data_IF_748968263210
#
_entry.id   IF_748968263210
#
_cell.length_a   1.000
_cell.length_b   1.000
_cell.length_c   1.000
_cell.angle_alpha   90.00
_cell.angle_beta   90.00
_cell.angle_gamma   90.00
#
_symmetry.space_group_name_H-M   'P 1'
#
loop_
_entity.id
_entity.type
_entity.pdbx_description
1 polymer ?
#
# COMPACT_ATOMS: atom_id res chain seq x y z
N UNK A 1 -30.04 52.76 -9.55
CA UNK A 1 -29.15 51.87 -10.14
C UNK A 1 -27.99 51.65 -9.02
N UNK A 2 -27.64 52.07 -8.18
CA UNK A 2 -26.43 51.57 -7.40
C UNK A 2 -26.90 50.25 -6.38
N UNK A 3 -28.33 50.73 -5.72
CA UNK A 3 -28.87 49.82 -4.54
C UNK A 3 -29.62 48.85 -5.14
N UNK A 4 -30.41 48.84 -6.64
CA UNK A 4 -30.36 47.35 -7.45
C UNK A 4 -29.24 46.61 -7.37
N UNK A 5 -28.20 46.42 -7.85
CA UNK A 5 -26.88 45.86 -7.92
C UNK A 5 -26.43 45.55 -7.04
N UNK A 6 -26.48 45.92 -5.66
CA UNK A 6 -25.87 45.52 -4.51
C UNK A 6 -27.05 43.98 -3.74
N UNK A 7 -28.17 44.69 -4.22
CA UNK A 7 -28.49 43.30 -4.14
C UNK A 7 -28.87 42.19 -5.16
N UNK A 8 -29.17 42.67 -6.60
CA UNK A 8 -28.80 41.37 -7.01
C UNK A 8 -27.14 40.22 -6.76
N UNK A 9 -26.52 41.15 -6.83
CA UNK A 9 -25.00 40.17 -6.57
C UNK A 9 -25.42 39.20 -5.32
N UNK A 10 -25.91 39.50 -3.86
CA UNK A 10 -25.73 38.34 -3.22
C UNK A 10 -26.99 37.25 -3.42
N UNK A 11 -27.92 37.69 -4.07
CA UNK A 11 -28.97 36.81 -4.98
C UNK A 11 -28.77 36.02 -6.00
N UNK A 12 -27.46 36.14 -6.77
CA UNK A 12 -27.13 35.37 -7.39
C UNK A 12 -25.69 34.70 -6.82
N UNK A 13 -25.41 34.48 -5.99
CA UNK A 13 -24.12 33.63 -5.12
C UNK A 13 -25.44 32.72 -3.86
N UNK A 14 -26.22 32.95 -3.81
CA UNK A 14 -27.47 31.57 -2.87
C UNK A 14 -28.32 31.00 -3.84
N UNK A 15 -28.42 31.35 -5.23
CA UNK A 15 -28.92 30.83 -5.73
C UNK A 15 -28.76 29.30 -6.79
N UNK A 16 -27.02 28.74 -6.51
CA UNK A 16 -27.10 27.43 -6.71
C UNK A 16 -26.58 26.43 -5.61
N UNK A 17 -27.03 26.44 -5.16
CA UNK A 17 -27.74 25.24 -4.00
C UNK A 17 -28.40 24.49 -4.37
N UNK A 18 -29.06 24.03 -5.28
CA UNK A 18 -29.82 22.93 -5.89
C UNK A 18 -29.52 21.36 -5.50
N UNK A 19 -29.34 20.58 -4.89
CA UNK A 19 -29.20 19.00 -4.95
C UNK A 19 -30.65 18.66 -5.27
N UNK A 20 -31.38 19.07 -6.52
CA UNK A 20 -32.37 18.51 -7.18
C UNK A 20 -32.02 17.47 -8.39
N UNK A 21 -31.92 16.04 -7.46
CA UNK A 21 -31.76 14.94 -8.18
C UNK A 21 -33.39 15.03 -8.83
N UNK A 22 -32.69 15.10 -10.51
CA UNK A 22 -33.91 15.61 -10.99
C UNK A 22 -33.94 14.70 -12.73
N UNK A 23 -34.33 13.47 -12.10
CA UNK A 23 -34.63 12.29 -13.56
C UNK A 23 -34.85 13.20 -14.85
N UNK A 24 -34.63 13.77 -15.27
CA UNK A 24 -34.82 14.23 -17.03
C UNK A 24 -34.64 13.53 -18.10
N UNK A 25 -35.28 13.03 -19.00
CA UNK A 25 -34.39 12.30 -19.92
C UNK A 25 -34.20 13.33 -21.01
N UNK A 26 -32.32 13.77 -20.66
CA UNK A 26 -31.74 14.56 -21.53
C UNK A 26 -30.14 13.24 -21.74
N UNK A 27 -29.90 13.43 -22.50
CA UNK A 27 -28.79 12.58 -22.92
C UNK A 27 -27.71 13.61 -22.58
N UNK A 28 -27.38 13.70 -21.43
CA UNK A 28 -25.93 14.37 -20.75
C UNK A 28 -24.95 13.31 -20.64
N UNK A 29 -23.72 13.84 -20.65
CA UNK A 29 -22.46 12.87 -20.09
C UNK A 29 -22.94 12.71 -18.83
N UNK A 30 -22.56 11.62 -18.58
CA UNK A 30 -22.52 10.99 -17.18
C UNK A 30 -21.24 11.50 -15.90
N UNK A 31 -21.01 12.00 -14.85
CA UNK A 31 -19.66 12.05 -14.64
C UNK A 31 -19.43 11.47 -12.74
N UNK A 32 -18.44 10.59 -13.19
CA UNK A 32 -18.32 9.53 -11.69
C UNK A 32 -17.06 10.14 -11.06
N UNK A 33 -16.99 9.97 -9.55
CA UNK A 33 -16.48 10.59 -8.75
C UNK A 33 -16.20 9.69 -7.74
N UNK A 34 -14.66 9.68 -7.60
CA UNK A 34 -14.40 8.26 -6.32
C UNK A 34 -12.66 8.62 -5.88
N UNK A 35 -12.74 8.86 -4.64
CA UNK A 35 -11.59 9.16 -3.80
C UNK A 35 -11.07 7.53 -3.03
N UNK A 36 -10.14 7.30 -3.05
CA UNK A 36 -9.90 6.38 -2.30
C UNK A 36 -8.95 6.01 -1.44
N UNK A 37 -8.04 5.94 -0.04
CA UNK A 37 -6.98 5.87 0.44
C UNK A 37 -6.43 4.61 0.73
N UNK A 38 -5.72 4.11 -0.06
CA UNK A 38 -5.08 2.79 -0.11
C UNK A 38 -3.48 2.38 0.79
N UNK A 39 -3.53 1.44 1.40
CA UNK A 39 -2.47 1.26 2.15
C UNK A 39 -2.11 0.16 1.15
N UNK A 40 -0.58 0.18 0.55
CA UNK A 40 0.33 -0.35 -0.12
C UNK A 40 1.31 -1.31 1.31
N UNK A 41 0.88 -2.58 1.14
CA UNK A 41 2.28 -3.33 2.20
C UNK A 41 3.01 -3.77 1.49
N UNK A 42 4.30 -3.80 1.87
CA UNK A 42 5.54 -4.86 0.37
C UNK A 42 5.25 -6.07 0.87
N UNK A 43 4.45 -6.72 1.72
CA UNK A 43 4.71 -8.03 1.57
C UNK A 43 3.09 -8.64 1.96
N UNK A 44 3.39 -9.33 0.30
CA UNK A 44 2.16 -10.09 -0.20
C UNK A 44 2.45 -11.57 0.96
N UNK A 45 1.45 -11.43 1.90
CA UNK A 45 1.35 -12.73 3.50
C UNK A 45 2.64 -13.36 3.02
N UNK A 46 3.83 -12.91 3.57
CA UNK A 46 4.81 -14.20 4.47
C UNK A 46 4.37 -14.54 5.48
N UNK A 47 3.33 -15.54 4.96
CA UNK A 47 2.88 -16.60 6.23
C UNK A 47 3.66 -17.22 6.51
N UNK A 48 4.33 -17.39 8.17
CA UNK A 48 5.21 -17.67 8.83
C UNK A 48 5.71 -19.50 8.87
N UNK A 49 6.22 -19.65 8.58
CA UNK A 49 6.78 -21.08 8.29
C UNK A 49 6.29 -21.77 9.48
N UNK A 50 5.42 -22.61 9.66
CA UNK A 50 4.37 -23.75 10.34
C UNK A 50 5.74 -24.22 10.77
N UNK A 51 5.84 -24.35 12.29
CA UNK A 51 6.85 -25.55 12.55
C UNK A 51 6.79 -26.11 12.61
N UNK A 52 7.98 -27.56 12.09
CA UNK A 52 7.72 -28.69 11.93
C UNK A 52 7.39 -29.36 12.75
N UNK A 53 6.82 -30.46 12.61
CA UNK A 53 6.02 -31.42 14.20
C UNK A 53 6.94 -32.11 14.64
N UNK A 54 6.98 -32.22 15.77
CA UNK A 54 8.41 -33.51 16.63
C UNK A 54 8.31 -34.83 16.72
N UNK A 55 9.41 -35.23 16.24
CA UNK A 55 9.44 -36.82 15.90
C UNK A 55 9.25 -37.29 17.30
N UNK A 56 9.17 -38.84 17.06
CA UNK A 56 8.75 -39.95 18.26
C UNK A 56 9.75 -40.25 18.51
N UNK A 57 9.52 -40.71 19.81
CA UNK A 57 10.53 -41.12 20.98
C UNK A 57 10.68 -42.46 20.65
N UNK A 58 11.77 -42.83 20.81
CA UNK A 58 12.59 -43.95 20.81
C UNK A 58 11.88 -44.94 21.73
N UNK A 59 11.87 -46.15 21.36
CA UNK A 59 11.87 -47.35 22.56
C UNK A 59 13.00 -47.97 23.33
N UNK A 60 12.93 -47.78 24.38
CA UNK A 60 13.63 -48.36 25.53
C UNK A 60 14.42 -50.23 25.12
N UNK A 61 15.24 -50.36 24.83
CA UNK A 61 15.87 -51.61 24.78
C UNK A 61 17.24 -51.93 25.58
N UNK A 62 16.95 -53.13 25.86
CA UNK A 62 17.46 -53.66 27.21
C UNK A 62 19.37 -53.92 27.51
N UNK A 63 19.20 -54.31 29.06
CA UNK A 63 20.81 -54.47 29.16
C UNK A 63 21.74 -55.42 28.49
N UNK A 64 22.86 -55.65 28.47
CA UNK A 64 24.18 -56.58 27.88
C UNK A 64 25.16 -56.06 29.05
N UNK A 65 25.91 -56.81 29.84
CA UNK A 65 26.69 -57.32 30.05
C UNK A 65 27.80 -56.15 30.56
N UNK A 66 28.49 -56.44 32.00
CA UNK A 66 29.79 -55.37 32.57
C UNK A 66 30.84 -55.84 32.19
N UNK A 67 31.53 -55.20 31.28
CA UNK A 67 32.71 -55.12 31.14
C UNK A 67 33.59 -54.38 32.23
N UNK A 68 34.08 -54.89 32.73
CA UNK A 68 35.30 -54.22 34.32
C UNK A 68 35.42 -52.92 33.93
N UNK A 69 35.51 -52.05 34.99
CA UNK A 69 35.61 -50.68 35.14
C UNK A 69 36.92 -50.42 34.50
N UNK A 70 37.21 -49.32 33.21
CA UNK A 70 37.99 -48.64 32.96
C UNK A 70 38.54 -47.98 34.38
N UNK A 71 40.14 -47.66 34.46
CA UNK A 71 40.51 -47.29 35.65
C UNK A 71 39.88 -45.50 35.62
N UNK A 72 40.30 -45.10 36.96
CA UNK A 72 39.77 -43.78 37.07
C UNK A 72 40.02 -42.76 36.59
N UNK A 73 39.16 -42.20 35.45
CA UNK A 73 39.58 -41.15 34.81
C UNK A 73 41.02 -40.18 35.68
N UNK A 74 41.90 -39.62 35.25
CA UNK A 74 42.91 -38.98 35.73
C UNK A 74 41.61 -37.47 36.27
N UNK A 75 42.57 -36.67 37.08
CA UNK A 75 41.88 -35.50 37.65
C UNK A 75 41.77 -34.21 36.58
N UNK A 76 40.21 -33.82 36.27
CA UNK A 76 40.17 -32.88 35.50
C UNK A 76 40.93 -31.78 35.54
N UNK A 77 41.87 -31.32 34.90
CA UNK A 77 42.86 -30.30 34.47
C UNK A 77 41.80 -29.01 35.03
N UNK A 78 42.54 -27.95 35.56
CA UNK A 78 42.23 -27.00 36.58
C UNK A 78 41.17 -26.03 35.13
N UNK A 79 40.22 -25.72 35.28
CA UNK A 79 39.13 -24.86 34.58
C UNK A 79 40.39 -23.65 33.86
N UNK A 80 40.32 -23.37 32.46
CA UNK A 80 41.00 -22.35 31.67
C UNK A 80 40.59 -20.77 32.33
N UNK A 81 41.74 -20.31 32.24
CA UNK A 81 41.24 -18.72 33.08
C UNK A 81 40.34 -18.15 31.76
N UNK A 82 39.38 -17.25 32.57
CA UNK A 82 38.49 -16.35 31.56
C UNK A 82 39.06 -15.83 30.73
N UNK A 83 38.30 -15.69 29.60
CA UNK A 83 38.88 -15.22 28.46
C UNK A 83 38.71 -13.79 28.69
N UNK A 84 39.55 -12.71 28.18
CA UNK A 84 39.54 -11.62 27.99
C UNK A 84 38.34 -10.93 27.90
N UNK A 85 37.73 -9.78 28.33
CA UNK A 85 36.62 -9.22 28.20
C UNK A 85 36.90 -8.82 26.56
N UNK A 86 35.39 -8.88 25.83
CA UNK A 86 35.47 -8.32 24.69
C UNK A 86 35.59 -6.72 24.35
N UNK A 87 36.39 -6.75 23.19
CA UNK A 87 35.88 -5.15 22.68
C UNK A 87 34.93 -4.36 23.52
N UNK A 88 34.79 -3.10 23.67
CA UNK A 88 33.75 -2.33 24.10
C UNK A 88 32.74 -2.74 22.15
N UNK A 89 31.47 -2.22 22.51
CA UNK A 89 30.21 -2.59 21.61
C UNK A 89 30.47 -1.13 20.67
N UNK A 90 30.23 -0.44 19.32
CA UNK A 90 30.43 0.45 18.57
C UNK A 90 29.48 1.92 19.33
N UNK A 91 29.90 2.75 19.69
CA UNK A 91 28.81 3.72 20.04
C UNK A 91 27.38 3.80 19.38
N UNK A 92 26.84 3.78 20.54
CA UNK A 92 24.94 3.91 20.29
C UNK A 92 24.82 4.80 19.30
N UNK A 93 23.71 5.15 18.79
CA UNK A 93 23.46 6.67 18.39
C UNK A 93 22.86 7.36 19.39
N UNK A 94 23.66 8.73 19.35
CA UNK A 94 23.54 9.67 20.63
C UNK A 94 22.48 10.48 20.66
N UNK A 95 22.18 10.81 22.11
CA UNK A 95 20.90 11.48 22.39
C UNK A 95 20.72 12.80 21.46
N UNK A 96 19.83 12.69 20.11
CA UNK A 96 20.10 13.16 19.53
C UNK A 96 20.29 12.47 17.86
N UNK A 97 19.70 11.27 17.58
CA UNK A 97 19.71 10.39 16.66
C UNK A 97 18.62 11.41 15.19
N UNK A 98 19.45 12.27 15.26
CA UNK A 98 19.22 12.74 13.54
C UNK A 98 20.07 11.36 12.99
N UNK A 99 18.57 10.48 12.39
CA UNK A 99 18.66 10.13 11.40
C UNK A 99 18.63 10.75 10.32
N UNK A 100 19.38 11.10 9.44
CA UNK A 100 19.32 12.46 8.46
C UNK A 100 18.36 11.79 7.51
N UNK A 101 16.54 12.55 7.57
CA UNK A 101 15.39 12.12 7.08
C UNK A 101 16.06 10.89 5.48
N UNK A 102 16.07 10.46 5.51
CA UNK A 102 16.63 9.94 4.71
C UNK A 102 15.85 9.86 3.58
N UNK A 103 15.42 10.63 2.41
CA UNK A 103 14.68 10.76 0.96
C UNK A 103 13.90 10.00 1.38
N UNK A 104 12.38 10.85 1.77
CA UNK A 104 11.12 10.32 1.60
C UNK A 104 10.96 10.83 0.00
N UNK A 105 10.83 9.92 -0.94
CA UNK A 105 10.68 10.06 -2.09
C UNK A 105 9.60 10.81 -2.23
N UNK A 106 9.37 12.00 -2.91
CA UNK A 106 8.07 12.73 -3.57
C UNK A 106 7.62 11.21 -4.81
N UNK A 107 6.15 11.18 -4.35
CA UNK A 107 5.83 10.41 -5.31
C UNK A 107 4.08 10.74 -5.52
N UNK A 108 3.71 11.67 -6.74
CA UNK A 108 2.10 12.38 -7.35
C UNK A 108 2.29 11.85 -8.36
N UNK A 109 1.28 11.65 -9.18
CA UNK A 109 0.73 11.70 -10.62
C UNK A 109 -0.20 12.31 -10.50
N UNK A 110 -0.37 12.89 -11.80
CA UNK A 110 -1.74 13.50 -12.50
C UNK A 110 -2.09 12.78 -13.76
N UNK A 111 -3.48 12.51 -14.17
CA UNK A 111 -3.01 12.29 -15.95
C UNK A 111 -4.78 12.12 -16.59
N UNK A 112 -4.95 12.46 -17.48
CA UNK A 112 -6.11 12.34 -18.10
C UNK A 112 -6.32 11.44 -19.26
N UNK A 113 -7.56 11.09 -19.50
CA UNK A 113 -7.95 10.75 -20.59
C UNK A 113 -7.80 11.00 -22.33
N UNK A 114 -6.82 11.02 -23.03
CA UNK A 114 -7.22 11.81 -24.57
C UNK A 114 -8.16 11.03 -25.32
N UNK A 115 -8.19 9.91 -25.81
CA UNK A 115 -9.17 9.28 -26.63
C UNK A 115 -10.46 8.91 -25.68
N UNK A 116 -11.86 8.67 -26.17
CA UNK A 116 -12.69 7.84 -25.86
C UNK A 116 -11.87 6.11 -25.36
N UNK A 117 -12.94 5.72 -23.96
CA UNK A 117 -12.34 4.47 -24.07
C UNK A 117 -13.77 3.54 -23.63
N UNK A 118 -13.74 2.37 -24.30
CA UNK A 118 -14.92 1.39 -24.13
C UNK A 118 -14.77 0.10 -23.92
N UNK A 119 -15.63 -0.49 -23.21
CA UNK A 119 -15.29 -1.73 -22.79
C UNK A 119 -15.43 -1.87 -20.95
N UNK A 120 -14.83 -3.19 -20.31
CA UNK A 120 -14.67 -3.26 -19.28
C UNK A 120 -13.04 -4.25 -19.15
N UNK A 121 -12.11 -3.14 -19.99
CA UNK A 121 -10.69 -2.67 -19.47
C UNK A 121 -10.37 -1.67 -18.67
N UNK A 122 -8.80 -1.72 -18.44
CA UNK A 122 -8.85 -1.00 -17.64
C UNK A 122 -8.48 0.44 -18.65
N UNK A 123 -8.83 1.61 -17.89
CA UNK A 123 -8.55 2.72 -18.55
C UNK A 123 -7.33 3.38 -18.37
N UNK A 124 -6.41 3.79 -19.60
CA UNK A 124 -5.28 3.98 -19.75
C UNK A 124 -5.27 5.63 -19.55
N UNK A 125 -5.14 6.33 -18.53
CA UNK A 125 -4.81 8.19 -18.74
C UNK A 125 -3.57 7.71 -19.51
N UNK A 126 -3.62 8.50 -20.61
CA UNK A 126 -2.26 8.49 -21.73
C UNK A 126 -2.12 9.77 -21.58
N UNK A 127 -2.42 10.91 -21.19
CA UNK A 127 -2.33 12.53 -20.65
C UNK A 127 -1.33 12.87 -19.63
N UNK A 128 -0.20 12.34 -19.17
CA UNK A 128 0.76 12.21 -18.53
C UNK A 128 0.65 13.78 -18.04
N UNK A 129 0.33 14.13 -17.22
CA UNK A 129 0.83 15.99 -16.73
C UNK A 129 1.82 16.20 -15.82
N UNK A 130 1.90 15.26 -14.68
CA UNK A 130 2.63 14.78 -13.69
C UNK A 130 3.06 13.62 -13.37
N UNK A 131 4.33 13.20 -13.31
CA UNK A 131 4.39 11.82 -12.87
C UNK A 131 6.04 11.37 -11.90
N UNK A 132 5.51 12.57 -10.66
CA UNK A 132 7.07 12.41 -9.83
C UNK A 132 7.17 11.02 -9.46
N UNK A 133 8.03 10.43 -9.65
CA UNK A 133 9.03 9.28 -9.35
C UNK A 133 8.35 8.33 -10.53
N UNK A 134 7.86 8.21 -11.42
CA UNK A 134 7.72 7.46 -12.75
C UNK A 134 7.05 6.20 -12.17
N UNK A 135 6.48 6.00 -11.18
CA UNK A 135 5.75 4.81 -10.38
C UNK A 135 4.01 4.61 -11.30
N UNK A 136 3.58 5.44 -12.21
CA UNK A 136 2.55 5.39 -13.41
C UNK A 136 2.81 5.51 -14.75
N UNK A 137 2.43 4.32 -14.91
CA UNK A 137 2.98 3.34 -16.24
C UNK A 137 1.52 3.57 -17.24
N UNK A 138 1.64 4.75 -18.11
CA UNK A 138 0.45 5.50 -19.22
C UNK A 138 -0.18 4.16 -20.02
N UNK A 139 1.07 2.95 -20.34
CA UNK A 139 0.31 2.13 -21.26
C UNK A 139 -0.20 0.79 -20.76
N UNK A 140 -0.23 1.39 -19.24
CA UNK A 140 -1.04 0.02 -18.45
C UNK A 140 -2.21 1.01 -17.71
N UNK A 141 -2.66 2.42 -17.36
CA UNK A 141 -3.17 2.57 -16.66
C UNK A 141 -2.94 2.25 -15.44
N UNK A 142 -2.14 1.65 -14.80
CA UNK A 142 -1.53 1.15 -13.48
C UNK A 142 -0.83 2.05 -12.94
N UNK A 143 -0.59 2.34 -11.37
CA UNK A 143 0.16 2.92 -10.33
C UNK A 143 1.17 1.82 -9.56
N UNK A 144 1.83 1.54 -9.62
CA UNK A 144 2.88 0.44 -8.77
C UNK A 144 3.53 1.30 -7.55
N UNK A 145 3.01 0.86 -6.34
CA UNK A 145 3.29 1.56 -4.95
C UNK A 145 5.12 1.29 -4.87
N UNK A 146 5.62 1.96 -5.27
CA UNK A 146 7.18 1.75 -4.61
C UNK A 146 7.68 1.44 -3.69
N UNK A 147 6.57 2.52 -2.15
CA UNK A 147 7.21 2.07 -0.92
C UNK A 147 5.60 1.52 -0.25
N UNK A 148 6.22 0.96 0.82
CA UNK A 148 4.58 0.79 1.99
C UNK A 148 4.67 2.31 2.47
N UNK A 149 3.35 2.28 2.12
CA UNK A 149 2.66 3.25 2.77
C UNK A 149 1.17 3.12 2.34
N UNK A 150 0.59 4.95 2.78
CA UNK A 150 -0.62 5.24 2.58
C UNK A 150 -1.06 6.22 1.43
N UNK A 151 -1.30 5.53 0.51
CA UNK A 151 -1.54 6.45 -0.78
C UNK A 151 -3.28 7.10 -0.99
N UNK A 152 -3.34 8.09 -1.82
CA UNK A 152 -4.26 8.88 -2.07
C UNK A 152 -4.51 8.93 -3.26
N UNK A 153 -5.73 8.60 -3.92
CA UNK A 153 -6.15 8.57 -5.23
C UNK A 153 -7.57 8.90 -6.05
N UNK A 154 -7.63 10.15 -6.22
CA UNK A 154 -9.26 10.35 -7.27
C UNK A 154 -9.32 10.50 -8.32
N UNK A 155 -10.19 10.02 -8.87
CA UNK A 155 -10.42 9.83 -10.45
C UNK A 155 -11.94 10.61 -10.22
N UNK A 156 -12.08 11.40 -11.86
CA UNK A 156 -12.97 11.80 -11.89
C UNK A 156 -13.06 11.53 -13.57
N UNK A 157 -14.22 10.35 -13.91
CA UNK A 157 -14.77 9.94 -15.03
C UNK A 157 -16.25 10.47 -15.35
N UNK A 158 -15.77 11.16 -17.15
CA UNK A 158 -16.68 11.61 -18.13
C UNK A 158 -17.00 10.57 -18.97
N UNK A 159 -18.40 9.71 -18.41
CA UNK A 159 -19.11 8.93 -19.18
C UNK A 159 -20.08 9.12 -20.32
N UNK A 160 -20.08 8.71 -21.41
CA UNK A 160 -21.29 8.88 -22.59
C UNK A 160 -22.15 7.70 -22.48
N UNK A 161 -23.37 8.34 -21.79
CA UNK A 161 -24.41 7.85 -21.20
C UNK A 161 -24.61 7.13 -22.46
N UNK A 162 -25.46 5.58 -22.90
CA UNK A 162 -26.19 5.26 -23.86
C UNK A 162 -27.04 4.03 -23.84
N UNK A 163 -28.34 4.27 -24.01
CA UNK A 163 -29.38 2.80 -24.83
C UNK A 163 -29.80 2.55 -23.17
N UNK A 164 -29.87 3.54 -21.95
CA UNK A 164 -29.93 2.76 -20.83
C UNK A 164 -29.36 2.13 -19.57
N UNK A 165 -28.06 2.05 -20.18
CA UNK A 165 -26.92 0.98 -19.51
C UNK A 165 -26.00 1.91 -18.42
N UNK A 166 -26.45 1.46 -17.54
CA UNK A 166 -25.61 2.09 -16.18
C UNK A 166 -24.08 1.65 -16.80
N UNK A 167 -22.99 2.71 -16.36
CA UNK A 167 -21.59 2.79 -16.81
C UNK A 167 -21.21 3.33 -14.70
N UNK A 168 -20.23 2.48 -14.65
CA UNK A 168 -19.60 2.95 -13.52
C UNK A 168 -17.77 2.80 -13.58
N UNK A 169 -17.23 3.70 -12.88
CA UNK A 169 -15.54 3.06 -12.61
C UNK A 169 -15.33 3.04 -11.64
N UNK A 170 -14.57 1.59 -11.44
CA UNK A 170 -14.02 1.11 -9.69
C UNK A 170 -12.45 1.60 -9.92
N UNK A 171 -11.86 2.11 -8.54
CA UNK A 171 -10.77 2.20 -8.37
C UNK A 171 -10.23 0.61 -7.97
N UNK A 172 -9.22 -0.24 -8.27
CA UNK A 172 -8.78 -1.34 -8.05
C UNK A 172 -7.88 -1.60 -7.31
N UNK A 173 -7.17 -2.58 -6.75
CA UNK A 173 -6.12 -2.87 -5.46
C UNK A 173 -5.81 -4.26 -6.34
N UNK A 174 -4.89 -4.62 -6.50
CA UNK A 174 -4.36 -6.43 -7.14
C UNK A 174 -5.98 -6.91 -7.31
N UNK A 175 -7.06 -5.97 -8.23
CA UNK A 175 -8.11 -7.08 -8.64
C UNK A 175 -9.20 -6.99 -7.76
N UNK A 176 -8.85 -6.64 -6.52
CA UNK A 176 -9.86 -5.74 -5.95
C UNK A 176 -10.48 -4.85 -5.89
N UNK A 177 -11.83 -4.19 -5.61
CA UNK A 177 -12.43 -3.01 -6.07
C UNK A 177 -12.15 -2.40 -4.29
N UNK A 178 -11.91 -0.89 -4.35
CA UNK A 178 -11.99 -0.19 -3.45
C UNK A 178 -12.44 1.49 -3.42
N UNK A 179 -13.53 1.32 -2.45
CA UNK A 179 -14.29 2.45 -2.38
C UNK A 179 -13.73 3.56 -1.47
#
# INVERSE_FOLDING_TARGET
MLLLLLVAIPLLVQGSWSSSSSSSSTSGPYQMLGSCRMVCDPYPDLQPPQPPSPPPFPARKGRTGLRGPPGPPGPRGPPGEPGRPGPPGPPGPGPGGYIPSFYTPKIAFYAGLRKPHEGYEVLRFDDVVTNVGNYYEPSSGKFTCPLPGIYFFTYHVLMRGGDGTSMWADLMKNGQVKK
#
